data_IF_281706488901
#
_entry.id   IF_281706488901
#
_cell.length_a   1.000
_cell.length_b   1.000
_cell.length_c   1.000
_cell.angle_alpha   90.00
_cell.angle_beta   90.00
_cell.angle_gamma   90.00
#
_symmetry.space_group_name_H-M   'P 1'
#
loop_
_entity.id
_entity.type
_entity.pdbx_description
1 polymer ?
#
# COMPACT_ATOMS: atom_id res chain seq x y z
N UNK A 1 14.07 19.91 10.53
CA UNK A 1 13.89 18.66 10.67
C UNK A 1 13.95 17.68 8.91
N UNK A 2 13.36 18.45 8.31
CA UNK A 2 13.40 17.57 6.74
C UNK A 2 14.77 18.31 5.63
N UNK A 3 15.29 19.24 6.73
CA UNK A 3 16.32 20.29 5.52
C UNK A 3 17.48 19.38 5.56
N UNK A 4 18.37 19.03 5.16
CA UNK A 4 19.67 18.21 4.84
C UNK A 4 20.66 19.01 5.62
N UNK A 5 21.62 18.82 6.71
CA UNK A 5 22.96 19.01 7.15
C UNK A 5 23.91 19.36 5.93
N UNK A 6 23.84 19.23 4.94
CA UNK A 6 24.72 18.97 3.30
C UNK A 6 24.57 20.84 3.26
N UNK A 7 25.54 21.27 2.61
CA UNK A 7 25.02 22.54 1.63
C UNK A 7 24.41 22.30 0.40
N UNK A 8 22.82 22.48 0.06
CA UNK A 8 22.02 22.69 -1.04
C UNK A 8 22.21 23.59 -1.85
N UNK A 9 22.14 23.52 -3.05
CA UNK A 9 22.42 23.94 -4.06
C UNK A 9 21.09 23.79 -5.13
N UNK A 10 20.24 24.11 -5.40
CA UNK A 10 18.96 24.09 -6.72
C UNK A 10 19.03 25.18 -7.19
N UNK A 11 18.18 24.82 -8.32
CA UNK A 11 18.15 26.11 -9.28
C UNK A 11 16.11 26.56 -8.97
N UNK A 12 15.38 25.47 -7.81
CA UNK A 12 14.13 25.88 -7.36
C UNK A 12 13.94 26.95 -7.09
N UNK A 13 12.86 27.58 -7.09
CA UNK A 13 11.85 28.95 -6.59
C UNK A 13 10.77 28.74 -6.85
N UNK A 14 9.95 29.70 -5.78
CA UNK A 14 9.05 30.01 -5.18
C UNK A 14 8.30 28.64 -4.55
N UNK A 15 6.77 28.70 -4.84
CA UNK A 15 6.12 27.88 -4.42
C UNK A 15 5.38 28.26 -3.13
N UNK A 16 4.01 27.84 -2.74
CA UNK A 16 3.51 28.68 -1.18
C UNK A 16 4.13 27.91 -0.01
N UNK A 17 4.63 29.10 0.86
CA UNK A 17 5.13 28.94 1.67
C UNK A 17 6.74 29.05 1.29
N UNK A 18 7.32 29.32 0.84
CA UNK A 18 8.81 29.48 0.75
C UNK A 18 9.41 30.34 1.62
N UNK A 19 10.39 30.07 2.23
CA UNK A 19 10.71 30.61 3.87
C UNK A 19 12.15 31.04 3.22
N UNK A 20 12.83 30.40 2.12
CA UNK A 20 14.12 30.67 1.93
C UNK A 20 14.07 30.09 0.54
N UNK A 21 15.04 30.66 -0.11
CA UNK A 21 15.74 30.63 -1.75
C UNK A 21 17.03 30.21 -1.59
N UNK A 22 17.07 28.66 -2.21
CA UNK A 22 18.55 28.35 -2.14
C UNK A 22 19.73 28.86 -2.95
N UNK A 23 20.62 29.01 -2.70
CA UNK A 23 21.44 30.49 -3.18
C UNK A 23 22.28 29.26 -4.63
N UNK A 24 21.99 30.30 -5.72
CA UNK A 24 22.15 30.20 -6.95
C UNK A 24 23.28 30.50 -7.30
N UNK A 25 23.77 30.08 -7.64
CA UNK A 25 25.81 30.35 -7.94
C UNK A 25 25.85 31.70 -8.03
N UNK A 26 27.00 32.19 -8.75
CA UNK A 26 27.62 33.91 -8.73
C UNK A 26 25.96 34.94 -8.96
N UNK A 27 25.23 34.56 -9.80
CA UNK A 27 24.09 35.12 -10.33
C UNK A 27 22.79 34.69 -9.86
N UNK A 28 22.12 35.36 -8.71
CA UNK A 28 20.91 35.66 -8.35
C UNK A 28 19.86 35.37 -9.04
N UNK A 29 19.43 35.88 -10.14
CA UNK A 29 18.94 35.99 -11.40
C UNK A 29 19.23 34.74 -12.56
N UNK A 30 19.57 33.81 -11.93
CA UNK A 30 19.71 32.52 -12.84
C UNK A 30 19.23 31.49 -12.04
N UNK A 31 18.08 30.88 -12.32
CA UNK A 31 17.65 29.79 -12.22
C UNK A 31 17.43 28.44 -13.03
N UNK A 32 17.72 28.34 -13.77
CA UNK A 32 18.22 27.41 -14.94
C UNK A 32 19.67 27.22 -14.83
N UNK A 33 19.89 25.63 -15.46
CA UNK A 33 21.34 25.00 -16.39
C UNK A 33 20.75 24.37 -17.17
N UNK A 34 21.65 24.15 -18.70
CA UNK A 34 22.90 25.13 -18.57
C UNK A 34 22.84 26.21 -18.17
N UNK A 35 23.55 27.60 -17.59
CA UNK A 35 23.66 28.79 -18.43
C UNK A 35 24.74 29.33 -18.56
N UNK A 36 25.09 30.13 -19.68
CA UNK A 36 26.48 31.28 -20.06
C UNK A 36 26.78 32.34 -18.84
N UNK A 37 25.75 32.87 -18.26
CA UNK A 37 25.97 33.51 -17.15
C UNK A 37 26.29 33.47 -15.68
N UNK A 38 26.86 31.99 -15.88
CA UNK A 38 26.83 31.82 -14.50
C UNK A 38 25.80 31.24 -13.77
N UNK A 39 25.87 30.27 -12.54
CA UNK A 39 25.07 29.55 -12.08
C UNK A 39 25.61 28.29 -11.39
N UNK A 40 24.93 27.60 -11.04
CA UNK A 40 25.12 26.15 -10.50
C UNK A 40 25.85 24.97 -11.83
N UNK A 41 26.39 24.50 -11.26
CA UNK A 41 27.05 23.40 -12.38
C UNK A 41 26.55 21.68 -11.91
N UNK A 42 26.23 20.45 -12.81
CA UNK A 42 26.41 19.32 -12.45
C UNK A 42 27.95 19.03 -11.72
N UNK A 43 27.74 18.08 -10.69
CA UNK A 43 28.64 17.31 -9.80
C UNK A 43 29.23 16.58 -10.84
N UNK A 44 30.10 16.29 -10.35
CA UNK A 44 30.75 14.96 -11.33
C UNK A 44 30.52 13.68 -10.82
N UNK A 45 30.10 12.78 -12.26
CA UNK A 45 29.67 11.43 -12.03
C UNK A 45 30.25 10.81 -10.76
N UNK A 46 30.19 10.25 -9.75
CA UNK A 46 30.57 9.28 -8.26
C UNK A 46 30.42 8.07 -8.97
N UNK A 47 31.23 7.23 -9.03
CA UNK A 47 31.24 5.87 -9.94
C UNK A 47 30.61 6.03 -11.51
N UNK A 48 30.84 4.70 -11.91
CA UNK A 48 30.32 4.16 -12.76
C UNK A 48 28.65 4.06 -12.96
N UNK A 49 28.03 4.28 -14.21
CA UNK A 49 26.48 4.61 -14.18
C UNK A 49 25.98 2.65 -14.06
N UNK A 50 24.96 2.86 -13.41
CA UNK A 50 24.23 1.32 -12.97
C UNK A 50 23.29 1.06 -14.45
N UNK A 51 23.55 0.51 -15.52
CA UNK A 51 23.18 -0.02 -16.63
C UNK A 51 22.64 -1.57 -16.62
N UNK A 52 21.32 -1.96 -16.00
CA UNK A 52 20.69 -3.02 -16.17
C UNK A 52 20.30 -3.35 -17.75
N UNK A 53 20.53 -4.77 -18.02
CA UNK A 53 19.73 -5.10 -19.08
C UNK A 53 18.48 -5.23 -18.70
N UNK A 54 17.75 -4.58 -19.90
CA UNK A 54 16.00 -4.91 -20.03
C UNK A 54 15.41 -5.54 -20.89
N UNK A 55 14.66 -6.44 -20.86
CA UNK A 55 14.47 -7.64 -21.53
C UNK A 55 12.81 -7.74 -21.66
N UNK A 56 12.16 -7.59 -22.53
CA UNK A 56 10.54 -8.03 -22.48
C UNK A 56 9.28 -7.40 -23.35
N UNK A 57 8.35 -7.37 -23.50
CA UNK A 57 7.17 -6.48 -24.39
C UNK A 57 6.72 -5.62 -23.24
N UNK A 58 6.38 -4.76 -23.51
CA UNK A 58 5.76 -3.49 -22.97
C UNK A 58 4.15 -3.84 -22.68
N UNK A 59 3.74 -4.44 -21.22
CA UNK A 59 2.20 -5.48 -21.35
C UNK A 59 1.84 -4.48 -19.71
N UNK A 60 0.81 -4.84 -19.83
CA UNK A 60 -0.03 -5.12 -18.05
C UNK A 60 -0.12 -6.40 -17.61
N UNK A 61 0.49 -6.92 -16.71
CA UNK A 61 0.41 -8.10 -16.98
C UNK A 61 1.13 -8.63 -14.81
N UNK A 62 0.64 -9.76 -14.35
CA UNK A 62 1.07 -9.45 -12.99
C UNK A 62 2.31 -10.64 -13.35
N UNK A 63 3.03 -10.35 -12.21
CA UNK A 63 4.50 -11.16 -12.44
C UNK A 63 4.15 -12.81 -12.36
N UNK A 64 4.73 -13.49 -12.70
CA UNK A 64 4.84 -14.97 -12.89
C UNK A 64 5.15 -15.63 -11.72
N UNK A 65 5.63 -15.20 -10.62
CA UNK A 65 5.73 -15.98 -9.34
C UNK A 65 5.35 -15.29 -8.41
N UNK A 66 3.75 -15.44 -8.55
CA UNK A 66 2.77 -14.95 -7.13
C UNK A 66 3.13 -15.80 -5.96
N UNK A 67 3.15 -16.91 -6.02
CA UNK A 67 3.49 -16.93 -4.63
C UNK A 67 2.59 -16.76 -3.13
N UNK A 68 1.84 -16.15 -3.21
CA UNK A 68 0.59 -15.24 -2.17
C UNK A 68 0.59 -15.96 -0.95
N UNK A 69 1.02 -17.26 -1.02
CA UNK A 69 0.53 -18.00 0.62
C UNK A 69 1.69 -18.73 1.29
N UNK A 70 2.96 -18.96 0.22
CA UNK A 70 3.98 -19.94 1.26
C UNK A 70 4.37 -18.69 2.12
N UNK A 71 4.60 -17.70 2.16
CA UNK A 71 5.31 -16.80 3.34
C UNK A 71 4.23 -17.08 4.47
N UNK A 72 3.25 -16.45 4.48
CA UNK A 72 1.92 -16.19 5.14
C UNK A 72 1.81 -17.82 5.92
N UNK A 73 2.01 -18.66 5.40
CA UNK A 73 1.93 -19.97 6.29
C UNK A 73 3.19 -20.30 6.89
N UNK A 74 4.19 -20.03 6.41
CA UNK A 74 5.43 -20.22 7.03
C UNK A 74 5.76 -19.18 8.49
N UNK A 75 5.34 -18.03 8.13
CA UNK A 75 5.06 -17.33 9.27
C UNK A 75 4.47 -17.40 10.52
N UNK A 76 2.83 -18.19 10.08
CA UNK A 76 2.42 -18.50 11.10
C UNK A 76 2.53 -19.59 11.53
N UNK A 77 3.26 -20.98 11.15
CA UNK A 77 3.48 -22.18 11.81
C UNK A 77 4.76 -21.26 12.84
N UNK A 78 5.86 -20.62 12.41
CA UNK A 78 7.33 -20.11 12.94
C UNK A 78 6.64 -18.88 13.97
N UNK A 79 5.53 -18.91 14.50
CA UNK A 79 5.06 -17.61 15.80
C UNK A 79 4.56 -18.45 16.43
N UNK A 80 5.26 -17.67 17.98
CA UNK A 80 4.81 -18.56 18.74
C UNK A 80 3.14 -18.18 19.18
N UNK A 81 3.00 -19.41 20.29
CA UNK A 81 1.38 -20.00 20.68
C UNK A 81 0.33 -18.82 20.54
N UNK A 82 1.10 -17.75 21.92
CA UNK A 82 0.81 -16.51 22.57
C UNK A 82 0.20 -15.29 21.35
N UNK A 83 0.91 -15.27 20.05
CA UNK A 83 1.11 -14.66 19.16
C UNK A 83 0.14 -15.38 18.11
N UNK A 84 -0.14 -16.54 17.99
CA UNK A 84 -0.59 -17.14 16.99
C UNK A 84 -2.47 -16.70 17.58
N UNK A 85 -2.52 -16.88 18.64
CA UNK A 85 -3.80 -17.02 19.80
C UNK A 85 -4.43 -15.67 18.84
N UNK A 86 -3.43 -14.73 19.45
CA UNK A 86 -3.92 -12.86 19.31
C UNK A 86 -4.22 -12.78 17.88
N UNK A 87 -3.42 -13.43 16.82
CA UNK A 87 -4.03 -12.80 15.30
C UNK A 87 -4.90 -13.74 15.27
N UNK A 88 -5.53 -14.43 15.64
CA UNK A 88 -7.09 -15.30 15.51
C UNK A 88 -7.89 -14.55 16.19
N UNK A 89 -7.73 -13.77 17.48
CA UNK A 89 -8.61 -13.36 18.23
C UNK A 89 -9.12 -11.91 17.25
N UNK A 90 -7.90 -11.26 16.88
CA UNK A 90 -7.85 -10.32 15.92
C UNK A 90 -9.02 -10.55 14.14
N UNK A 91 -8.28 -11.38 13.60
CA UNK A 91 -9.26 -12.28 13.02
C UNK A 91 -10.64 -12.09 12.86
N UNK A 92 -11.21 -13.16 14.05
CA UNK A 92 -12.22 -13.46 14.47
C UNK A 92 -13.40 -12.10 14.71
N UNK A 93 -12.80 -11.25 15.67
CA UNK A 93 -13.31 -9.85 15.78
C UNK A 93 -13.33 -8.83 14.23
N UNK A 94 -13.00 -8.79 13.88
CA UNK A 94 -13.20 -8.16 12.66
C UNK A 94 -13.54 -8.63 11.81
N UNK A 95 -13.55 -9.79 11.66
CA UNK A 95 -14.35 -10.55 10.45
C UNK A 95 -16.09 -11.20 10.66
N UNK A 96 -15.82 -10.88 12.01
CA UNK A 96 -17.28 -11.23 12.06
C UNK A 96 -17.78 -10.03 12.26
N UNK A 97 -17.45 -8.77 11.78
CA UNK A 97 -18.16 -7.62 11.39
C UNK A 97 -18.27 -7.52 10.27
N UNK A 98 -18.00 -8.60 9.09
CA UNK A 98 -17.61 -8.15 7.51
C UNK A 98 -18.97 -9.19 7.19
N UNK A 99 -19.70 -8.66 5.88
CA UNK A 99 -21.03 -9.39 5.27
C UNK A 99 -20.07 -11.08 4.55
N UNK A 100 -21.29 -12.69 4.84
CA UNK A 100 -20.72 -13.38 4.52
C UNK A 100 -19.85 -13.70 3.76
N UNK A 101 -20.13 -12.85 2.23
CA UNK A 101 -19.39 -13.60 1.25
C UNK A 101 -17.80 -13.27 1.30
N UNK A 102 -17.95 -11.63 2.08
CA UNK A 102 -16.32 -11.69 2.03
C UNK A 102 -15.88 -12.46 3.19
N UNK A 103 -16.01 -13.22 4.31
CA UNK A 103 -15.67 -14.45 5.45
C UNK A 103 -15.54 -15.51 4.39
N UNK A 104 -16.33 -16.02 3.72
CA UNK A 104 -16.38 -17.00 3.35
C UNK A 104 -14.75 -17.61 2.26
N UNK A 105 -14.72 -15.93 1.21
CA UNK A 105 -13.17 -15.85 0.75
C UNK A 105 -12.17 -15.81 1.38
N UNK A 106 -12.33 -15.21 2.31
CA UNK A 106 -11.02 -15.03 3.41
C UNK A 106 -10.55 -16.12 4.00
N UNK A 107 -11.72 -17.10 4.37
CA UNK A 107 -11.51 -18.45 5.23
C UNK A 107 -10.88 -19.48 3.93
N UNK A 108 -11.38 -19.00 2.55
CA UNK A 108 -10.66 -19.88 1.14
C UNK A 108 -8.69 -19.36 1.09
N UNK A 109 -8.82 -18.02 1.57
CA UNK A 109 -7.53 -17.37 1.16
C UNK A 109 -6.74 -18.34 2.73
N UNK A 110 -7.06 -18.13 3.71
CA UNK A 110 -6.51 -18.47 4.79
C UNK A 110 -6.65 -20.37 4.83
N UNK A 111 -7.15 -20.99 4.06
CA UNK A 111 -7.23 -22.29 3.74
C UNK A 111 -5.86 -22.75 3.01
N UNK A 112 -5.56 -21.89 1.94
CA UNK A 112 -4.30 -21.61 1.19
C UNK A 112 -3.08 -21.67 1.59
N UNK A 113 -2.68 -20.88 2.92
CA UNK A 113 -2.27 -20.38 3.98
C UNK A 113 -1.65 -21.20 4.44
N UNK A 114 -2.68 -21.74 5.84
CA UNK A 114 -2.76 -23.17 6.62
C UNK A 114 -4.20 -23.58 7.25
N UNK A 115 -4.05 -24.75 6.78
CA UNK A 115 -5.27 -25.50 7.40
C UNK A 115 -5.70 -25.56 8.91
N UNK A 116 -4.69 -25.01 9.77
CA UNK A 116 -4.96 -24.88 10.99
C UNK A 116 -5.71 -23.07 11.29
N UNK A 117 -5.26 -22.26 10.69
CA UNK A 117 -5.50 -21.10 10.50
C UNK A 117 -6.84 -21.03 10.38
N UNK A 118 -6.88 -21.68 9.19
CA UNK A 118 -8.50 -21.49 8.96
C UNK A 118 -8.98 -22.29 9.29
N UNK A 119 -9.14 -22.78 10.28
CA UNK A 119 -9.98 -24.18 11.40
C UNK A 119 -10.02 -22.96 12.37
N UNK A 120 -9.24 -22.78 12.82
CA UNK A 120 -9.38 -21.87 14.31
C UNK A 120 -10.11 -20.53 14.06
N UNK A 121 -9.78 -20.02 12.87
CA UNK A 121 -10.36 -18.71 12.38
C UNK A 121 -12.20 -18.85 12.56
N UNK A 122 -12.73 -20.20 11.63
CA UNK A 122 -14.24 -20.03 10.95
C UNK A 122 -14.80 -20.80 13.00
N UNK A 123 -14.02 -21.73 13.10
CA UNK A 123 -14.36 -22.18 14.77
C UNK A 123 -14.93 -21.13 15.77
N UNK A 124 -14.02 -19.98 15.57
CA UNK A 124 -14.46 -18.47 16.12
C UNK A 124 -15.21 -17.54 16.12
N UNK A 125 -15.59 -17.68 14.71
CA UNK A 125 -16.68 -17.09 13.74
C UNK A 125 -18.16 -17.44 13.97
N UNK A 126 -17.99 -19.10 13.97
CA UNK A 126 -19.10 -19.80 14.67
C UNK A 126 -19.05 -19.58 16.17
N UNK A 127 -18.66 -19.26 17.15
CA UNK A 127 -18.76 -19.08 18.19
C UNK A 127 -19.26 -17.59 18.69
N UNK A 128 -18.97 -16.47 17.89
CA UNK A 128 -19.35 -15.31 17.76
C UNK A 128 -20.69 -14.70 17.02
N UNK A 129 -21.00 -15.97 16.34
CA UNK A 129 -22.03 -15.28 15.45
C UNK A 129 -23.46 -16.42 16.59
N UNK A 130 -22.87 -17.16 17.38
CA UNK A 130 -24.30 -17.82 18.16
C UNK A 130 -24.53 -17.26 19.50
N UNK A 131 -23.93 -15.94 19.48
CA UNK A 131 -23.94 -14.85 20.49
C UNK A 131 -24.54 -13.30 19.97
N UNK A 132 -24.64 -13.35 18.52
CA UNK A 132 -25.55 -12.55 17.70
C UNK A 132 -26.91 -12.46 17.67
N UNK A 133 -27.94 -13.97 18.15
CA UNK A 133 -28.57 -14.54 18.14
C UNK A 133 -29.68 -13.35 18.61
N UNK A 134 -30.25 -12.16 19.21
CA UNK A 134 -30.41 -11.58 19.23
C UNK A 134 -30.79 -10.06 18.90
N UNK A 135 -30.39 -9.70 17.70
CA UNK A 135 -30.37 -8.14 17.43
C UNK A 135 -31.08 -7.97 15.84
N UNK A 136 -32.21 -8.12 15.43
CA UNK A 136 -33.05 -6.82 14.48
C UNK A 136 -32.51 -7.25 13.37
N UNK A 137 -33.54 -7.90 12.63
CA UNK A 137 -33.54 -7.92 11.28
C UNK A 137 -33.94 -6.27 10.86
N UNK A 138 -33.00 -5.46 9.81
CA UNK A 138 -33.48 -4.82 9.00
C UNK A 138 -33.08 -4.81 7.39
N UNK A 139 -34.69 -4.52 7.08
CA UNK A 139 -34.72 -4.96 5.84
C UNK A 139 -33.65 -3.62 4.43
N UNK A 140 -33.36 -3.88 3.65
CA UNK A 140 -32.61 -3.59 2.63
C UNK A 140 -33.35 -2.19 2.15
N UNK A 141 -32.88 -1.40 2.04
CA UNK A 141 -32.90 -0.26 0.74
C UNK A 141 -32.67 -0.65 -0.79
N UNK A 142 -34.34 -0.07 -0.97
CA UNK A 142 -34.26 -0.42 -2.58
C UNK A 142 -33.45 0.79 -3.09
N UNK A 143 -33.02 -0.19 -4.10
CA UNK A 143 -31.82 0.68 -5.00
C UNK A 143 -32.51 1.38 -6.08
N UNK A 144 -32.53 2.68 -5.79
CA UNK A 144 -33.74 3.88 -6.67
C UNK A 144 -32.46 4.05 -8.11
N UNK A 145 -32.95 2.88 -9.02
CA UNK A 145 -32.59 3.24 -10.65
C UNK A 145 -31.53 4.69 -10.87
N UNK A 146 -30.59 4.39 -11.49
CA UNK A 146 -29.93 5.78 -12.21
C UNK A 146 -30.67 6.23 -13.13
N UNK A 147 -30.80 7.53 -13.63
CA UNK A 147 -31.54 8.19 -14.61
C UNK A 147 -30.13 8.02 -15.90
N UNK A 148 -30.90 7.51 -16.75
CA UNK A 148 -29.24 8.06 -18.32
C UNK A 148 -29.73 8.82 -18.61
N UNK A 149 -27.76 9.59 -18.42
CA UNK A 149 -27.54 10.97 -19.49
C UNK A 149 -27.87 10.86 -20.84
N UNK A 150 -28.65 11.96 -21.39
CA UNK A 150 -28.81 12.14 -22.80
C UNK A 150 -27.43 11.98 -23.67
N UNK A 151 -27.40 11.67 -24.85
CA UNK A 151 -26.27 11.64 -26.15
C UNK A 151 -26.22 13.11 -26.20
N UNK A 152 -25.52 13.92 -26.47
CA UNK A 152 -25.07 15.09 -27.35
C UNK A 152 -23.65 14.79 -28.28
#
# INVERSE_FOLDING_TARGET
>A
INQPLANVRTNQRDGQMTYYVDGGGENPHVNYEPSSLGGLEEAPTAGPPYEPSITGRLTRSAISRTNNYGQAGERYRTMPDDERDDLILNFVTLFGQCEDRVVQRMLDHFRQVDPDLARRVSEGLAMSTNGKGSAASTPEPQMAGRPQSPEA
#
